data_IF_849942971333
#
_entry.id   IF_849942971333
#
_cell.length_a   1.000
_cell.length_b   1.000
_cell.length_c   1.000
_cell.angle_alpha   90.00
_cell.angle_beta   90.00
_cell.angle_gamma   90.00
#
_symmetry.space_group_name_H-M   'P 1'
#
loop_
_entity.id
_entity.type
_entity.pdbx_description
1 polymer ?
#
# COMPACT_ATOMS: atom_id res chain seq x y z
N UNK A 1 53.55 28.34 -44.85
CA UNK A 1 52.66 28.19 -45.75
C UNK A 1 51.71 27.36 -45.09
N UNK A 2 51.28 27.60 -44.00
CA UNK A 2 50.30 26.59 -42.56
C UNK A 2 48.51 26.75 -43.55
N UNK A 3 48.53 25.72 -43.60
CA UNK A 3 46.63 26.01 -43.82
C UNK A 3 46.26 25.60 -41.67
N UNK A 4 45.29 26.18 -41.48
CA UNK A 4 44.87 26.06 -40.43
C UNK A 4 43.47 25.35 -40.66
N UNK A 5 43.48 24.12 -39.83
CA UNK A 5 41.65 23.73 -40.04
C UNK A 5 41.00 23.50 -39.11
N UNK A 6 40.23 24.26 -38.84
CA UNK A 6 39.17 24.29 -38.11
C UNK A 6 38.39 23.46 -37.93
N UNK A 7 38.28 22.66 -36.57
CA UNK A 7 37.59 21.77 -36.60
C UNK A 7 36.29 22.25 -36.25
N UNK A 8 34.98 21.87 -36.96
CA UNK A 8 33.30 22.45 -36.30
C UNK A 8 33.33 21.11 -35.22
N UNK A 9 33.18 21.37 -33.74
CA UNK A 9 32.36 20.12 -32.85
C UNK A 9 30.95 20.30 -33.12
N UNK A 10 30.50 19.58 -33.92
CA UNK A 10 29.27 19.62 -33.71
C UNK A 10 28.17 18.77 -32.16
N UNK A 11 27.74 19.48 -31.34
CA UNK A 11 27.17 19.60 -30.06
C UNK A 11 26.15 18.73 -30.60
N UNK A 12 26.24 17.25 -30.53
CA UNK A 12 24.89 16.83 -30.80
C UNK A 12 23.98 16.63 -29.10
N UNK A 13 22.97 17.52 -28.87
CA UNK A 13 22.56 17.76 -27.95
C UNK A 13 21.02 15.95 -28.11
N UNK A 14 21.36 14.86 -27.73
CA UNK A 14 20.31 14.22 -27.55
C UNK A 14 19.08 14.32 -26.85
N UNK A 15 18.46 14.93 -27.52
CA UNK A 15 17.16 14.90 -26.57
C UNK A 15 16.51 13.31 -26.28
N UNK A 16 16.70 13.06 -25.02
CA UNK A 16 15.94 11.47 -24.85
C UNK A 16 14.64 12.38 -23.99
N UNK A 17 13.74 12.31 -25.52
CA UNK A 17 12.32 12.48 -25.14
C UNK A 17 12.06 11.17 -23.91
N UNK A 18 11.79 11.12 -22.58
CA UNK A 18 11.33 10.09 -21.81
C UNK A 18 9.60 10.39 -22.30
N UNK A 19 9.54 8.97 -22.59
CA UNK A 19 8.12 8.73 -22.81
C UNK A 19 7.32 8.55 -21.90
N UNK A 20 6.93 9.28 -20.82
CA UNK A 20 6.11 9.36 -19.84
C UNK A 20 4.39 7.96 -20.11
N UNK A 21 5.15 6.69 -19.77
CA UNK A 21 4.13 6.31 -20.45
C UNK A 21 3.13 6.72 -19.36
N UNK A 22 2.02 7.23 -20.21
CA UNK A 22 0.68 7.55 -18.88
C UNK A 22 0.01 5.68 -18.87
N UNK A 23 0.47 5.79 -17.02
CA UNK A 23 -0.19 4.45 -16.72
C UNK A 23 -2.17 4.91 -16.82
N UNK A 24 -2.70 4.50 -17.75
CA UNK A 24 -4.17 4.51 -18.21
C UNK A 24 -4.16 3.71 -16.58
N UNK A 25 -5.48 4.54 -16.31
CA UNK A 25 -6.44 3.58 -15.13
C UNK A 25 -6.29 2.42 -15.62
N UNK A 26 -5.99 1.49 -14.15
CA UNK A 26 -5.85 0.14 -14.52
C UNK A 26 -7.43 -0.67 -14.62
N UNK A 27 -7.73 -0.57 -16.20
CA UNK A 27 -9.57 -1.48 -16.32
C UNK A 27 -8.97 -2.80 -16.16
N UNK A 28 -9.77 -3.03 -15.15
CA UNK A 28 -9.90 -4.77 -14.78
C UNK A 28 -10.21 -5.08 -16.22
N UNK A 29 -9.68 -6.64 -16.48
CA UNK A 29 -9.54 -7.51 -17.47
C UNK A 29 -11.67 -7.73 -17.85
N UNK A 30 -11.31 -7.72 -19.07
CA UNK A 30 -13.13 -7.84 -19.60
C UNK A 30 -13.57 -9.26 -19.17
N UNK A 31 -12.52 -10.45 -19.86
CA UNK A 31 -12.51 -11.79 -19.71
C UNK A 31 -12.34 -12.26 -18.09
N UNK A 32 -13.23 -13.06 -18.00
CA UNK A 32 -12.86 -14.44 -16.90
C UNK A 32 -12.69 -15.37 -17.01
N UNK A 33 -11.32 -16.33 -16.75
CA UNK A 33 -11.01 -17.85 -16.60
C UNK A 33 -12.39 -18.05 -15.14
N UNK A 34 -12.67 -18.90 -15.00
CA UNK A 34 -13.71 -19.68 -14.07
C UNK A 34 -13.04 -21.03 -14.15
N UNK A 35 -12.09 -21.18 -12.90
CA UNK A 35 -11.74 -22.82 -12.55
C UNK A 35 -12.73 -23.49 -11.28
N UNK A 36 -13.88 -24.32 -12.14
CA UNK A 36 -14.10 -25.36 -10.79
C UNK A 36 -13.24 -26.18 -10.33
N UNK A 37 -13.40 -26.30 -9.35
CA UNK A 37 -12.42 -27.27 -8.21
C UNK A 37 -13.31 -28.11 -7.28
N UNK A 38 -13.47 -29.03 -7.97
CA UNK A 38 -14.77 -29.93 -7.16
C UNK A 38 -14.15 -31.25 -6.65
N UNK A 39 -14.93 -31.37 -5.40
CA UNK A 39 -14.71 -33.11 -4.18
C UNK A 39 -15.10 -33.84 -5.00
N UNK A 40 -14.19 -35.17 -5.26
CA UNK A 40 -14.63 -36.05 -5.56
C UNK A 40 -14.18 -37.17 -4.65
N UNK A 41 -13.87 -36.68 -3.35
CA UNK A 41 -13.38 -37.66 -1.58
C UNK A 41 -14.84 -38.41 -1.60
N UNK A 42 -14.36 -39.64 -0.95
CA UNK A 42 -15.61 -40.59 0.03
C UNK A 42 -16.72 -39.73 0.37
N UNK A 43 -16.46 -38.92 1.19
CA UNK A 43 -17.37 -38.42 1.99
C UNK A 43 -18.48 -37.96 0.84
N UNK A 44 -18.54 -37.00 -0.37
CA UNK A 44 -19.44 -37.10 -1.32
C UNK A 44 -20.46 -37.83 -1.47
N UNK A 45 -20.49 -39.29 -0.76
CA UNK A 45 -21.37 -39.96 -1.24
C UNK A 45 -22.18 -39.85 0.14
N UNK A 46 -21.90 -39.27 1.03
CA UNK A 46 -23.20 -38.98 2.29
C UNK A 46 -24.58 -38.27 1.61
N UNK A 47 -25.64 -39.35 1.94
CA UNK A 47 -26.74 -38.45 2.04
C UNK A 47 -27.30 -36.72 2.41
N UNK A 48 -27.87 -36.20 1.66
CA UNK A 48 -27.89 -34.90 2.09
C UNK A 48 -29.02 -34.70 1.13
N UNK A 49 -29.53 -33.48 1.98
CA UNK A 49 -31.08 -33.00 1.50
C UNK A 49 -32.55 -34.16 1.74
N UNK A 50 -32.63 -35.50 0.74
CA UNK A 50 -33.25 -35.97 0.36
C UNK A 50 -32.83 -37.28 0.72
N UNK A 51 -33.47 -38.21 1.00
CA UNK A 51 -32.65 -39.63 1.27
C UNK A 51 -33.03 -40.32 0.25
N UNK A 52 -31.71 -41.04 -0.16
CA UNK A 52 -30.95 -41.91 -1.33
C UNK A 52 -30.45 -41.07 -2.10
N UNK A 53 -30.65 -39.12 -1.92
CA UNK A 53 -29.20 -38.36 -2.72
C UNK A 53 -28.32 -37.97 -1.90
N UNK A 54 -26.74 -38.35 -2.72
CA UNK A 54 -25.88 -38.48 -1.88
C UNK A 54 -25.55 -36.17 -2.74
N UNK A 55 -24.78 -35.89 -1.95
CA UNK A 55 -24.25 -34.74 -1.79
C UNK A 55 -23.35 -34.18 -3.51
N UNK A 56 -22.59 -35.45 -4.32
CA UNK A 56 -22.00 -35.61 -5.04
C UNK A 56 -23.42 -35.25 -6.35
N UNK A 57 -24.42 -35.97 -6.12
CA UNK A 57 -25.29 -36.23 -7.17
C UNK A 57 -26.38 -35.14 -7.14
N UNK A 58 -27.13 -34.35 -5.66
CA UNK A 58 -26.88 -33.00 -5.88
C UNK A 58 -25.93 -31.77 -6.73
N UNK A 59 -24.74 -31.84 -6.19
CA UNK A 59 -23.82 -31.06 -6.83
C UNK A 59 -23.46 -31.12 -8.20
N UNK A 60 -23.75 -32.18 -8.82
CA UNK A 60 -24.11 -33.04 -10.22
C UNK A 60 -25.13 -31.87 -10.75
N UNK A 61 -26.16 -32.12 -10.36
CA UNK A 61 -27.36 -31.53 -10.87
C UNK A 61 -27.60 -30.14 -11.32
N UNK A 62 -26.44 -29.18 -9.73
CA UNK A 62 -26.59 -27.88 -9.85
C UNK A 62 -25.35 -27.12 -10.83
N UNK A 63 -24.16 -28.01 -11.15
CA UNK A 63 -23.44 -27.57 -11.69
C UNK A 63 -23.55 -27.55 -13.16
N UNK A 64 -24.12 -29.10 -13.42
CA UNK A 64 -24.82 -29.15 -14.98
C UNK A 64 -25.97 -27.94 -15.37
N UNK A 65 -26.78 -27.65 -14.69
CA UNK A 65 -27.30 -26.39 -15.04
C UNK A 65 -26.51 -24.97 -14.77
N UNK A 66 -25.65 -24.74 -13.81
CA UNK A 66 -24.93 -23.26 -14.23
C UNK A 66 -24.13 -23.20 -15.27
N UNK A 67 -23.23 -24.36 -15.28
CA UNK A 67 -22.41 -24.40 -16.85
C UNK A 67 -22.97 -24.28 -17.82
N UNK A 68 -24.69 -24.90 -18.17
CA UNK A 68 -25.19 -24.66 -19.35
C UNK A 68 -26.02 -23.31 -19.09
N UNK A 69 -25.58 -22.44 -18.07
CA UNK A 69 -26.36 -21.08 -18.14
C UNK A 69 -25.39 -20.58 -18.76
N UNK A 70 -23.95 -20.58 -18.13
CA UNK A 70 -22.79 -19.63 -18.93
C UNK A 70 -22.98 -20.04 -20.32
N UNK A 71 -22.88 -20.59 -21.27
CA UNK A 71 -23.28 -20.77 -22.86
C UNK A 71 -23.18 -19.25 -23.15
N UNK A 72 -24.09 -18.50 -22.40
CA UNK A 72 -24.31 -17.06 -23.76
C UNK A 72 -23.31 -16.25 -23.16
N UNK A 73 -22.57 -16.03 -22.38
CA UNK A 73 -21.92 -15.29 -22.02
C UNK A 73 -19.80 -15.64 -22.60
N UNK A 74 -19.91 -15.15 -23.71
CA UNK A 74 -18.52 -15.00 -24.14
C UNK A 74 -17.33 -14.59 -23.96
N UNK A 75 -17.58 -14.23 -22.85
CA UNK A 75 -16.27 -13.41 -21.80
C UNK A 75 -15.80 -14.73 -21.26
N UNK A 76 -16.17 -15.51 -20.57
CA UNK A 76 -15.98 -16.86 -19.52
C UNK A 76 -15.74 -17.88 -20.54
N UNK A 77 -14.17 -17.82 -19.90
CA UNK A 77 -13.43 -19.28 -20.31
C UNK A 77 -13.85 -20.19 -19.07
N UNK A 78 -13.76 -21.69 -19.13
CA UNK A 78 -14.86 -22.58 -18.52
C UNK A 78 -13.32 -23.11 -17.90
N UNK A 79 -12.90 -23.63 -17.03
CA UNK A 79 -12.23 -24.65 -16.23
C UNK A 79 -12.49 -26.27 -15.90
N UNK A 80 -12.79 -27.10 -15.60
CA UNK A 80 -12.51 -28.15 -14.53
C UNK A 80 -11.43 -29.18 -14.04
N UNK A 81 -11.18 -28.66 -12.83
CA UNK A 81 -10.35 -29.79 -12.04
C UNK A 81 -10.88 -30.43 -10.77
N UNK A 82 -10.61 -31.86 -10.84
CA UNK A 82 -11.08 -32.62 -9.77
C UNK A 82 -10.48 -33.01 -9.05
N UNK A 83 -10.08 -33.46 -7.55
CA UNK A 83 -9.46 -34.12 -6.77
C UNK A 83 -10.15 -35.66 -5.61
N UNK A 84 -9.31 -36.09 -5.33
CA UNK A 84 -10.13 -37.26 -4.23
C UNK A 84 -10.19 -38.47 -5.13
N UNK A 85 -10.81 -38.73 -6.49
CA UNK A 85 -11.65 -39.08 -7.17
C UNK A 85 -11.05 -40.17 -7.78
N UNK A 86 -9.72 -40.63 -8.00
CA UNK A 86 -8.98 -41.61 -8.78
C UNK A 86 -8.51 -42.23 -7.91
N UNK A 87 -8.04 -42.55 -6.62
CA UNK A 87 -7.94 -43.52 -5.78
C UNK A 87 -8.48 -43.90 -4.53
N UNK A 88 -8.71 -45.15 -3.70
CA UNK A 88 -9.68 -45.51 -2.37
C UNK A 88 -8.84 -44.48 -1.04
N UNK A 89 -9.98 -44.82 -0.68
CA UNK A 89 -9.08 -43.92 0.92
C UNK A 89 -7.98 -44.45 1.56
N UNK A 90 -7.98 -45.86 1.35
CA UNK A 90 -6.99 -46.21 2.21
C UNK A 90 -5.60 -45.99 1.47
N UNK A 91 -5.48 -46.11 0.33
CA UNK A 91 -4.34 -45.60 -0.51
C UNK A 91 -3.52 -44.55 -0.05
N UNK A 92 -4.15 -43.47 0.55
CA UNK A 92 -4.07 -41.87 0.84
C UNK A 92 -3.10 -40.98 -0.09
N UNK A 93 -3.66 -41.32 -1.01
CA UNK A 93 -3.10 -40.60 -2.24
C UNK A 93 -3.18 -39.05 -2.09
N UNK A 94 -2.67 -38.49 -1.34
CA UNK A 94 -2.58 -37.02 -1.13
C UNK A 94 -1.97 -36.15 -2.44
N UNK A 95 -1.64 -36.77 -3.13
CA UNK A 95 -1.43 -36.04 -4.95
C UNK A 95 -2.90 -36.49 -5.74
N UNK A 96 -3.65 -36.87 -4.98
CA UNK A 96 -4.99 -37.07 -6.41
C UNK A 96 -5.60 -35.73 -6.51
N UNK A 97 -5.32 -35.31 -7.68
CA UNK A 97 -5.83 -34.07 -8.32
C UNK A 97 -5.57 -34.30 -9.84
N UNK A 98 -6.40 -33.35 -10.73
CA UNK A 98 -6.32 -33.90 -12.13
C UNK A 98 -7.29 -32.60 -12.77
N UNK A 99 -6.76 -32.03 -14.08
CA UNK A 99 -7.28 -30.57 -14.62
C UNK A 99 -8.27 -31.72 -15.91
N UNK A 100 -9.32 -32.22 -15.72
CA UNK A 100 -10.21 -32.73 -16.58
C UNK A 100 -10.50 -32.11 -17.95
N UNK A 101 -10.42 -30.44 -17.82
CA UNK A 101 -11.42 -30.17 -18.94
C UNK A 101 -10.70 -28.71 -19.06
N UNK A 102 -9.33 -28.90 -19.49
CA UNK A 102 -8.83 -27.61 -19.70
C UNK A 102 -9.60 -26.02 -20.19
N UNK A 103 -8.95 -25.27 -19.78
CA UNK A 103 -9.77 -23.44 -20.32
C UNK A 103 -9.67 -23.70 -21.89
N UNK A 104 -10.91 -23.25 -22.07
CA UNK A 104 -11.13 -23.49 -24.31
C UNK A 104 -12.53 -22.47 -23.85
N UNK A 105 -12.78 -21.85 -25.57
CA UNK A 105 -14.22 -21.64 -25.55
C UNK A 105 -14.87 -22.46 -26.11
N UNK A 106 -16.41 -22.34 -25.59
CA UNK A 106 -17.04 -23.31 -25.58
C UNK A 106 -17.30 -25.10 -25.23
N UNK A 107 -16.38 -25.10 -24.22
CA UNK A 107 -15.74 -26.64 -23.47
C UNK A 107 -17.42 -26.91 -22.81
N UNK A 108 -18.53 -26.15 -22.90
CA UNK A 108 -19.65 -26.45 -21.62
C UNK A 108 -19.64 -27.79 -21.76
N UNK A 109 -19.87 -28.89 -23.16
CA UNK A 109 -20.33 -29.65 -23.11
C UNK A 109 -19.25 -31.01 -22.55
N UNK A 110 -18.21 -30.72 -22.51
CA UNK A 110 -17.09 -31.09 -21.67
C UNK A 110 -17.04 -32.02 -20.78
N UNK A 111 -17.35 -30.19 -19.95
CA UNK A 111 -17.51 -29.95 -18.43
C UNK A 111 -18.40 -30.22 -17.82
N UNK A 112 -19.94 -30.71 -18.63
CA UNK A 112 -21.00 -31.34 -18.17
C UNK A 112 -21.03 -33.12 -18.28
N UNK A 113 -20.32 -33.50 -19.61
CA UNK A 113 -20.36 -34.82 -19.37
C UNK A 113 -18.95 -35.66 -18.62
N UNK A 114 -17.60 -34.58 -17.87
CA UNK A 114 -17.24 -35.00 -16.53
C UNK A 114 -17.35 -34.99 -15.18
N UNK A 115 -18.53 -33.61 -15.40
CA UNK A 115 -18.71 -33.26 -14.06
C UNK A 115 -19.72 -35.00 -13.71
N UNK A 116 -20.65 -35.08 -14.63
CA UNK A 116 -21.54 -35.93 -14.76
C UNK A 116 -20.89 -37.50 -14.43
N UNK A 117 -19.69 -37.71 -14.94
CA UNK A 117 -18.52 -38.50 -14.73
C UNK A 117 -18.05 -39.01 -13.74
N UNK A 118 -17.87 -38.26 -12.82
CA UNK A 118 -17.34 -38.32 -11.54
C UNK A 118 -17.93 -39.50 -10.44
N UNK A 119 -17.06 -40.23 -10.04
CA UNK A 119 -17.04 -41.31 -8.81
C UNK A 119 -16.19 -40.97 -7.88
N UNK A 120 -17.18 -40.77 -7.09
CA UNK A 120 -16.24 -40.24 -5.25
C UNK A 120 -15.26 -41.18 -4.65
N UNK A 121 -14.71 -41.91 -4.61
CA UNK A 121 -13.67 -42.35 -3.74
C UNK A 121 -12.58 -41.76 -2.81
N UNK A 122 -11.91 -41.24 -2.81
CA UNK A 122 -10.56 -40.89 -2.03
C UNK A 122 -10.52 -40.21 -1.37
N UNK A 123 -8.97 -39.34 -0.46
CA UNK A 123 -9.17 -38.37 0.18
C UNK A 123 -9.15 -36.85 -0.34
N UNK A 124 -9.59 -36.13 0.70
CA UNK A 124 -9.22 -34.83 0.29
C UNK A 124 -8.27 -33.76 0.20
N UNK A 125 -7.81 -33.46 -0.73
CA UNK A 125 -5.85 -32.77 -0.36
C UNK A 125 -6.24 -31.64 -1.32
N UNK A 126 -7.18 -30.71 -0.32
CA UNK A 126 -7.54 -29.37 -1.20
C UNK A 126 -6.06 -28.33 -0.84
N UNK A 127 -5.68 -28.38 -0.09
CA UNK A 127 -4.07 -27.69 -0.56
C UNK A 127 -3.30 -28.04 -1.69
N UNK A 128 -3.10 -29.25 -1.70
CA UNK A 128 -2.14 -29.75 -3.02
C UNK A 128 -3.31 -29.40 -4.23
N UNK A 129 -4.58 -30.01 -4.40
CA UNK A 129 -5.25 -29.46 -5.78
C UNK A 129 -5.47 -27.55 -6.15
N UNK A 130 -5.67 -26.74 -4.53
CA UNK A 130 -5.09 -25.49 -5.18
C UNK A 130 -4.15 -24.86 -5.43
N UNK A 131 -2.79 -25.58 -4.76
CA UNK A 131 -1.42 -25.56 -5.54
C UNK A 131 -1.33 -25.90 -6.92
N UNK A 132 -2.22 -26.79 -7.63
CA UNK A 132 -1.74 -27.53 -8.91
C UNK A 132 -2.76 -26.65 -9.70
N UNK A 133 -3.75 -25.90 -9.55
CA UNK A 133 -5.04 -25.06 -9.46
C UNK A 133 -3.94 -23.42 -10.57
N UNK A 134 -3.09 -23.60 -9.44
CA UNK A 134 -2.03 -22.71 -10.25
C UNK A 134 -1.65 -22.56 -11.39
N UNK A 135 -1.52 -23.69 -12.02
CA UNK A 135 -0.53 -23.97 -13.04
C UNK A 135 -1.43 -24.08 -14.07
N UNK A 136 -3.10 -24.40 -13.95
CA UNK A 136 -4.06 -24.29 -14.88
C UNK A 136 -4.41 -23.24 -15.64
N UNK A 137 -3.86 -22.16 -15.79
CA UNK A 137 -4.72 -20.63 -15.58
C UNK A 137 -3.50 -20.33 -16.66
N UNK A 138 -3.69 -20.57 -18.27
CA UNK A 138 -3.21 -20.05 -19.16
C UNK A 138 -2.26 -18.77 -19.02
N UNK A 139 -0.86 -18.38 -19.14
CA UNK A 139 -0.18 -17.33 -18.81
C UNK A 139 -0.77 -15.94 -19.64
N UNK A 140 -1.02 -15.95 -20.57
CA UNK A 140 -1.78 -15.47 -21.50
C UNK A 140 -2.89 -13.77 -20.51
N UNK A 141 -2.50 -13.21 -20.35
CA UNK A 141 -3.19 -11.75 -19.91
C UNK A 141 -4.44 -11.18 -20.34
N UNK A 142 -5.01 -10.66 -19.27
CA UNK A 142 -6.44 -9.71 -19.92
C UNK A 142 -7.34 -10.90 -19.06
N UNK A 143 -7.62 -11.56 -17.99
CA UNK A 143 -8.44 -12.58 -17.66
C UNK A 143 -8.48 -12.28 -16.49
N UNK A 144 -9.46 -11.90 -16.14
CA UNK A 144 -9.49 -12.40 -14.47
C UNK A 144 -9.75 -13.94 -13.82
N UNK A 145 -8.64 -14.55 -12.70
CA UNK A 145 -8.63 -15.58 -12.53
C UNK A 145 -9.49 -16.13 -11.22
N UNK A 146 -10.42 -16.85 -11.74
CA UNK A 146 -11.79 -17.18 -10.76
C UNK A 146 -11.63 -18.53 -10.03
N UNK A 147 -11.32 -18.95 -8.75
CA UNK A 147 -11.46 -20.46 -8.11
C UNK A 147 -12.48 -20.42 -7.88
N UNK A 148 -13.95 -21.47 -7.73
CA UNK A 148 -14.79 -21.91 -6.92
C UNK A 148 -14.30 -23.50 -6.65
N UNK A 149 -14.59 -23.28 -5.39
CA UNK A 149 -14.13 -24.40 -4.47
C UNK A 149 -15.41 -24.89 -4.29
N UNK A 150 -15.62 -26.36 -4.38
CA UNK A 150 -16.59 -27.30 -4.16
C UNK A 150 -16.56 -28.60 -3.47
N UNK A 151 -16.38 -28.67 -1.96
CA UNK A 151 -16.20 -29.28 -0.89
C UNK A 151 -17.69 -29.66 0.18
N UNK A 152 -17.37 -31.00 0.38
CA UNK A 152 -18.28 -31.69 1.59
C UNK A 152 -17.20 -32.17 2.74
N UNK A 153 -15.81 -31.61 2.91
CA UNK A 153 -14.63 -31.73 3.89
C UNK A 153 -13.58 -30.90 4.10
N UNK A 154 -12.82 -31.28 4.86
CA UNK A 154 -11.40 -30.19 4.88
C UNK A 154 -10.38 -30.54 4.83
N UNK A 155 -8.94 -30.33 4.79
CA UNK A 155 -8.16 -30.97 4.33
C UNK A 155 -7.85 -31.83 5.19
N UNK A 156 -7.62 -33.27 4.46
CA UNK A 156 -7.25 -34.46 5.22
C UNK A 156 -6.13 -35.22 5.17
N UNK A 157 -5.24 -34.30 4.26
CA UNK A 157 -3.81 -34.34 3.52
C UNK A 157 -2.21 -34.08 4.51
N UNK A 158 -3.07 -33.29 5.40
CA UNK A 158 -2.18 -32.70 6.41
C UNK A 158 -1.26 -30.88 5.69
N UNK A 159 -2.05 -30.68 4.28
CA UNK A 159 -1.34 -29.18 3.89
C UNK A 159 -2.35 -27.89 4.59
N UNK A 160 -2.10 -26.78 3.85
CA UNK A 160 -2.91 -25.80 5.05
C UNK A 160 -3.45 -24.85 3.65
N UNK A 161 -4.41 -24.99 3.56
CA UNK A 161 -5.02 -24.16 2.60
C UNK A 161 -5.48 -22.87 2.59
N UNK A 162 -5.23 -22.29 3.69
CA UNK A 162 -5.13 -21.14 3.92
C UNK A 162 -3.77 -20.23 3.73
N UNK A 163 -2.70 -21.10 3.70
CA UNK A 163 -1.13 -20.34 3.69
C UNK A 163 -1.28 -20.68 1.94
N UNK A 164 -1.69 -21.66 1.17
CA UNK A 164 -1.91 -22.01 -0.23
C UNK A 164 -2.57 -20.87 -1.14
N UNK A 165 -3.56 -20.80 -0.39
CA UNK A 165 -4.50 -19.90 -1.11
C UNK A 165 -3.93 -18.58 -0.74
N UNK A 166 -3.25 -17.85 -0.09
CA UNK A 166 -2.29 -16.97 -0.05
C UNK A 166 -1.69 -16.38 -0.30
N UNK A 167 -0.92 -17.72 -0.37
CA UNK A 167 0.64 -17.50 -1.65
C UNK A 167 0.19 -17.56 -2.75
N UNK A 168 -0.86 -18.01 -3.54
CA UNK A 168 -1.45 -17.68 -5.32
C UNK A 168 -1.79 -16.35 -5.03
N UNK A 169 -2.36 -15.86 -4.20
CA UNK A 169 -3.16 -14.30 -4.29
C UNK A 169 -2.04 -13.24 -4.11
N UNK A 170 -1.05 -13.68 -3.15
CA UNK A 170 0.14 -12.67 -3.24
C UNK A 170 1.20 -12.56 -4.37
N UNK A 171 1.12 -14.23 -5.21
CA UNK A 171 2.11 -14.29 -6.32
C UNK A 171 1.05 -13.27 -7.92
N UNK A 172 -0.25 -13.07 -7.37
CA UNK A 172 -1.37 -12.65 -8.55
C UNK A 172 -2.19 -13.87 -9.37
N UNK A 173 -1.72 -14.78 -9.09
CA UNK A 173 -2.27 -16.14 -10.05
C UNK A 173 -3.47 -16.27 -10.09
N UNK A 174 -4.39 -16.06 -8.72
CA UNK A 174 -5.43 -15.99 -8.97
C UNK A 174 -6.38 -14.65 -7.94
N UNK A 175 -7.38 -14.58 -8.37
CA UNK A 175 -8.24 -14.08 -6.69
C UNK A 175 -8.28 -14.83 -6.04
N UNK A 176 -9.05 -13.78 -4.49
CA UNK A 176 -9.88 -14.81 -3.83
C UNK A 176 -10.55 -16.00 -3.90
N UNK A 177 -10.47 -17.52 -3.37
CA UNK A 177 -10.96 -18.59 -4.10
C UNK A 177 -12.88 -18.28 -3.50
N UNK A 178 -13.57 -18.68 -4.10
CA UNK A 178 -14.85 -18.70 -3.71
C UNK A 178 -15.14 -20.31 -2.95
N UNK A 179 -15.42 -20.40 -1.62
CA UNK A 179 -15.07 -21.72 -1.43
C UNK A 179 -16.82 -22.16 -0.65
N UNK A 180 -17.68 -23.08 -1.46
CA UNK A 180 -18.83 -23.74 -1.09
C UNK A 180 -18.57 -24.67 -0.50
N UNK A 181 -18.88 -25.15 1.17
CA UNK A 181 -19.09 -25.89 1.89
C UNK A 181 -20.45 -26.91 1.58
N UNK A 182 -20.49 -28.11 1.41
CA UNK A 182 -21.66 -28.89 1.18
C UNK A 182 -22.18 -29.54 2.60
N UNK A 183 -22.44 -29.10 3.07
CA UNK A 183 -23.52 -29.00 5.35
C UNK A 183 -21.97 -29.29 5.71
N UNK A 184 -21.35 -28.74 5.91
CA UNK A 184 -20.01 -28.67 6.44
C UNK A 184 -20.53 -28.35 7.95
N UNK A 185 -19.92 -28.98 9.08
CA UNK A 185 -19.85 -28.55 10.72
C UNK A 185 -19.48 -27.13 10.67
N UNK A 186 -19.79 -26.18 11.38
CA UNK A 186 -19.51 -25.23 11.69
C UNK A 186 -17.44 -24.92 12.11
N UNK A 187 -17.29 -25.86 12.94
CA UNK A 187 -15.72 -25.92 13.57
C UNK A 187 -14.91 -26.15 12.11
N UNK A 188 -15.55 -26.35 10.77
CA UNK A 188 -14.67 -26.93 9.83
C UNK A 188 -15.04 -25.96 8.53
N UNK A 189 -14.78 -24.33 9.09
CA UNK A 189 -14.23 -23.12 8.11
C UNK A 189 -13.46 -22.97 7.51
N UNK A 190 -13.32 -22.92 6.22
CA UNK A 190 -12.09 -22.55 5.32
C UNK A 190 -12.43 -21.08 5.05
N UNK A 191 -12.95 -19.91 5.79
CA UNK A 191 -12.73 -18.47 5.55
C UNK A 191 -11.41 -17.78 5.32
N UNK A 192 -10.31 -18.61 5.83
CA UNK A 192 -8.81 -17.81 5.74
C UNK A 192 -8.55 -18.62 4.80
N UNK A 193 -9.00 -19.47 3.79
CA UNK A 193 -8.32 -19.76 2.46
C UNK A 193 -9.28 -19.18 1.63
N UNK A 194 -9.97 -18.35 1.81
CA UNK A 194 -11.24 -17.21 0.65
C UNK A 194 -12.46 -17.18 1.10
N UNK A 195 -13.64 -16.92 0.18
CA UNK A 195 -14.98 -16.22 0.72
C UNK A 195 -15.55 -17.48 0.89
N UNK A 196 -15.62 -18.28 2.23
CA UNK A 196 -16.20 -19.55 2.47
C UNK A 196 -17.95 -18.86 3.09
N UNK A 197 -18.82 -20.03 2.53
CA UNK A 197 -20.00 -20.09 2.50
C UNK A 197 -20.69 -21.71 2.61
N UNK A 198 -21.27 -21.96 3.42
CA UNK A 198 -21.42 -23.10 3.76
C UNK A 198 -23.22 -23.35 3.40
N UNK A 199 -23.53 -24.20 2.81
CA UNK A 199 -24.64 -24.62 2.05
C UNK A 199 -25.26 -25.93 2.90
N UNK A 200 -26.28 -25.51 3.81
CA UNK A 200 -26.80 -26.49 4.41
C UNK A 200 -27.98 -27.63 3.98
N UNK A 201 -27.90 -26.72 2.57
CA UNK A 201 -29.38 -27.77 2.33
C UNK A 201 -28.50 -27.38 0.76
N UNK A 202 -29.62 -28.41 -0.37
CA UNK A 202 -29.35 -28.34 -1.61
C UNK A 202 -30.05 -26.92 -2.09
N UNK A 203 -30.71 -26.37 -1.80
CA UNK A 203 -31.55 -24.86 -2.40
C UNK A 203 -30.60 -23.89 -2.07
N UNK A 204 -30.08 -24.28 -0.81
CA UNK A 204 -29.13 -23.04 -0.46
C UNK A 204 -27.87 -22.98 -1.40
N UNK A 205 -27.08 -24.43 -1.68
CA UNK A 205 -26.10 -24.43 -2.30
C UNK A 205 -26.61 -23.52 -3.96
N UNK A 206 -28.11 -23.60 -4.12
CA UNK A 206 -27.92 -23.33 -5.96
C UNK A 206 -28.14 -21.92 -5.40
N UNK A 207 -28.45 -21.40 -4.70
CA UNK A 207 -28.40 -19.67 -4.32
C UNK A 207 -27.12 -19.33 -4.19
N UNK A 208 -26.33 -19.98 -3.23
CA UNK A 208 -24.84 -19.51 -2.81
C UNK A 208 -23.83 -19.58 -4.48
N UNK A 209 -23.98 -20.32 -4.64
CA UNK A 209 -23.45 -20.88 -6.25
C UNK A 209 -23.35 -19.45 -7.01
N UNK A 210 -25.38 -19.30 -7.72
CA UNK A 210 -25.66 -18.20 -8.04
C UNK A 210 -25.49 -16.71 -7.68
N UNK A 211 -25.19 -16.49 -6.29
CA UNK A 211 -24.74 -15.55 -5.79
C UNK A 211 -22.87 -15.43 -6.12
N UNK A 212 -22.18 -16.24 -5.91
CA UNK A 212 -21.11 -16.36 -6.17
C UNK A 212 -20.57 -15.90 -7.69
N UNK A 213 -21.23 -16.64 -8.95
CA UNK A 213 -21.01 -16.23 -9.95
C UNK A 213 -21.42 -14.58 -10.09
N UNK A 214 -22.48 -13.96 -9.70
CA UNK A 214 -23.13 -12.71 -9.89
C UNK A 214 -22.57 -11.89 -9.17
N UNK A 215 -21.77 -12.07 -7.78
CA UNK A 215 -20.56 -11.36 -7.56
C UNK A 215 -19.43 -11.53 -7.98
N UNK A 216 -19.10 -12.31 -9.13
CA UNK A 216 -17.74 -12.59 -9.15
C UNK A 216 -17.70 -11.96 -10.71
N UNK A 217 -18.52 -11.62 -11.68
CA UNK A 217 -19.50 -11.23 -12.94
C UNK A 217 -19.83 -9.77 -12.79
N UNK A 218 -20.31 -9.71 -11.76
CA UNK A 218 -20.95 -8.08 -10.94
C UNK A 218 -19.66 -7.18 -11.31
N UNK A 219 -20.05 -5.75 -12.01
CA UNK A 219 -19.65 -4.71 -12.04
C UNK A 219 -19.68 -4.42 -10.33
N UNK A 220 -18.29 -3.66 -9.57
CA UNK A 220 -18.65 -2.74 -8.63
C UNK A 220 -17.92 -1.70 -8.61
N UNK A 221 -18.03 -0.92 -8.45
CA UNK A 221 -18.03 0.71 -8.19
C UNK A 221 -17.97 1.23 -7.37
N UNK A 222 -16.76 2.07 -6.91
CA UNK A 222 -16.62 2.67 -5.53
C UNK A 222 -16.36 4.44 -6.26
N UNK A 223 -16.94 5.37 -5.12
CA UNK A 223 -16.80 6.22 -5.47
C UNK A 223 -15.89 7.16 -4.10
N UNK A 224 -15.15 7.85 -3.96
CA UNK A 224 -14.50 8.67 -2.82
C UNK A 224 -14.85 10.04 -2.95
N UNK A 225 -15.50 10.07 -1.46
CA UNK A 225 -15.78 11.38 -1.06
C UNK A 225 -14.68 12.04 0.50
N UNK A 226 -13.58 13.05 -0.59
CA UNK A 226 -12.76 13.33 0.58
C UNK A 226 -13.76 14.92 1.50
N UNK A 227 -14.36 14.67 2.50
CA UNK A 227 -14.71 16.26 3.36
C UNK A 227 -13.81 16.49 4.19
N UNK A 228 -13.23 18.39 3.83
CA UNK A 228 -12.98 19.10 4.28
C UNK A 228 -13.49 19.93 5.33
N UNK A 229 -13.01 20.84 5.69
CA UNK A 229 -14.22 21.89 6.70
C UNK A 229 -15.31 21.69 6.41
N UNK A 230 -16.28 22.28 7.22
CA UNK A 230 -17.89 22.50 6.95
C UNK A 230 -18.55 21.60 5.85
N UNK A 231 -17.68 19.95 5.80
CA UNK A 231 -18.22 19.21 4.71
C UNK A 231 -17.55 19.47 3.30
N UNK A 232 -16.92 20.68 2.71
CA UNK A 232 -16.25 20.94 1.79
C UNK A 232 -15.62 20.03 1.01
N UNK A 233 -15.59 19.54 -0.09
CA UNK A 233 -15.01 18.53 -0.86
C UNK A 233 -13.57 18.57 -0.97
N UNK A 234 -12.80 17.85 -0.76
CA UNK A 234 -11.30 17.70 -0.67
C UNK A 234 -11.03 17.50 -2.25
N UNK A 235 -9.79 17.90 -3.13
CA UNK A 235 -9.78 17.49 -4.35
C UNK A 235 -7.96 17.31 -4.54
N UNK A 236 -7.34 16.95 -5.59
CA UNK A 236 -5.90 16.94 -5.80
C UNK A 236 -5.33 15.98 -4.60
N UNK A 237 -5.59 15.13 -4.31
CA UNK A 237 -5.45 14.13 -3.19
C UNK A 237 -5.46 12.85 -4.00
N UNK A 238 -3.81 12.03 -3.68
CA UNK A 238 -3.98 10.69 -4.91
C UNK A 238 -4.51 9.62 -3.76
N UNK A 239 -5.33 8.82 -3.68
CA UNK A 239 -6.20 8.13 -3.04
C UNK A 239 -5.42 6.60 -4.03
N UNK A 240 -5.40 5.47 -2.58
CA UNK A 240 -4.73 4.08 -3.39
C UNK A 240 -5.44 3.42 -2.47
N UNK A 241 -5.96 2.50 -3.36
CA UNK A 241 -6.97 1.09 -3.22
C UNK A 241 -5.76 0.13 -2.80
N UNK A 242 -5.86 -0.56 -1.88
CA UNK A 242 -4.37 -1.66 -1.50
C UNK A 242 -5.27 -2.64 -1.03
N UNK A 243 -5.17 -4.28 -1.65
CA UNK A 243 -5.58 -5.38 -1.57
C UNK A 243 -5.04 -5.18 0.30
N UNK A 244 -6.47 -5.80 0.84
CA UNK A 244 -6.25 -6.14 2.23
C UNK A 244 -5.12 -7.25 2.36
N UNK A 245 -5.13 -8.37 2.00
CA UNK A 245 -4.88 -10.02 1.98
C UNK A 245 -2.85 -9.98 1.28
N UNK A 246 -2.84 -9.00 0.12
CA UNK A 246 -1.51 -9.31 -0.31
C UNK A 246 -0.63 -8.17 -0.20
N UNK A 247 -1.08 -6.93 0.26
CA UNK A 247 -0.80 -5.25 0.59
C UNK A 247 -0.57 -4.44 -0.71
N UNK A 248 -0.55 -5.08 -2.16
CA UNK A 248 -0.47 -4.61 -2.98
C UNK A 248 -1.62 -3.81 -3.77
N UNK A 249 -0.77 -2.57 -4.38
CA UNK A 249 -1.81 -1.29 -4.23
C UNK A 249 -2.34 -1.74 -6.13
N UNK A 250 -3.53 -1.84 -6.03
CA UNK A 250 -4.53 -2.40 -7.41
C UNK A 250 -5.41 -1.39 -8.10
N UNK A 251 -5.17 0.00 -7.59
CA UNK A 251 -6.14 1.41 -7.80
C UNK A 251 -5.33 2.54 -7.27
N UNK A 252 -4.61 3.51 -7.88
CA UNK A 252 -4.37 4.08 -7.84
C UNK A 252 -5.06 5.91 -8.77
N UNK A 253 -5.17 7.18 -7.94
CA UNK A 253 -5.80 7.77 -8.69
C UNK A 253 -5.88 9.13 -8.20
N UNK A 254 -5.54 10.46 -8.75
CA UNK A 254 -5.96 11.91 -7.53
C UNK A 254 -7.24 12.26 -7.81
N UNK A 255 -7.64 12.30 -6.83
CA UNK A 255 -9.43 12.69 -6.46
C UNK A 255 -9.56 13.78 -7.12
N UNK A 256 -10.47 14.00 -8.11
CA UNK A 256 -10.91 14.79 -8.84
C UNK A 256 -12.67 14.81 -8.29
N UNK A 257 -13.51 16.08 -9.10
CA UNK A 257 -14.69 16.05 -8.66
C UNK A 257 -15.12 16.51 -10.46
N UNK A 258 -15.97 16.49 -10.74
CA UNK A 258 -16.74 16.27 -12.45
C UNK A 258 -17.34 18.37 -11.78
N UNK A 259 -17.68 18.96 -13.12
CA UNK A 259 -18.31 19.87 -12.82
C UNK A 259 -19.51 20.16 -12.09
N UNK A 260 -20.28 18.68 -11.73
CA UNK A 260 -21.43 18.84 -11.21
C UNK A 260 -21.10 18.34 -9.21
N UNK A 261 -19.75 18.74 -9.11
CA UNK A 261 -19.19 18.38 -7.99
C UNK A 261 -19.31 17.15 -7.59
N UNK A 262 -19.46 16.14 -8.28
CA UNK A 262 -19.57 14.56 -8.10
C UNK A 262 -17.86 14.13 -8.50
N UNK A 263 -17.36 13.02 -7.53
CA UNK A 263 -16.21 12.11 -7.38
C UNK A 263 -16.14 11.52 -8.22
N UNK A 264 -15.10 11.07 -9.02
CA UNK A 264 -15.04 9.70 -10.05
C UNK A 264 -15.27 8.55 -9.53
N UNK A 265 -15.57 7.69 -10.20
CA UNK A 265 -16.30 6.35 -10.18
C UNK A 265 -15.41 5.21 -10.42
N UNK A 266 -14.58 4.23 -9.37
CA UNK A 266 -13.30 3.34 -9.90
C UNK A 266 -14.13 2.00 -9.83
N UNK A 267 -14.30 1.14 -11.20
CA UNK A 267 -14.46 -0.23 -11.32
C UNK A 267 -13.44 -1.05 -10.24
N UNK A 268 -13.66 -2.00 -9.26
CA UNK A 268 -13.06 -2.39 -8.40
C UNK A 268 -13.40 -3.25 -8.64
N UNK A 269 -11.73 -4.39 -8.16
CA UNK A 269 -12.59 -6.00 -7.98
C UNK A 269 -13.26 -6.29 -6.68
N UNK A 270 -14.44 -7.48 -7.48
CA UNK A 270 -15.64 -7.83 -6.40
C UNK A 270 -15.44 -8.43 -5.40
N UNK A 271 -14.22 -9.36 -5.63
CA UNK A 271 -14.08 -10.67 -4.99
C UNK A 271 -12.50 -10.18 -4.23
N UNK A 272 -12.02 -9.04 -3.93
CA UNK A 272 -11.07 -8.38 -3.43
C UNK A 272 -11.43 -7.37 -2.31
N UNK A 273 -10.66 -7.57 -0.86
CA UNK A 273 -11.38 -6.57 -0.08
C UNK A 273 -10.03 -5.53 0.34
N UNK A 274 -10.17 -4.34 0.47
CA UNK A 274 -9.66 -3.45 0.28
C UNK A 274 -9.14 -2.54 1.45
N UNK A 275 -7.92 -2.29 2.29
CA UNK A 275 -7.46 -0.58 2.43
C UNK A 275 -7.61 0.23 1.70
N UNK A 276 -7.88 2.09 2.19
CA UNK A 276 -7.79 2.80 1.29
C UNK A 276 -6.46 3.90 2.23
N UNK A 277 -5.86 4.13 1.22
CA UNK A 277 -4.98 4.85 1.76
C UNK A 277 -4.97 6.34 1.13
N UNK A 278 -5.64 7.57 1.81
CA UNK A 278 -5.33 8.62 1.46
C UNK A 278 -4.37 9.66 1.95
N UNK A 279 -3.39 10.32 0.82
CA UNK A 279 -2.07 10.57 0.29
C UNK A 279 -2.13 11.94 1.40
N UNK A 280 -2.43 12.09 2.18
CA UNK A 280 -2.58 13.44 3.09
C UNK A 280 -1.42 13.29 3.78
N UNK A 281 -1.27 14.51 4.41
CA UNK A 281 0.04 14.58 5.78
C UNK A 281 -0.61 15.08 6.92
N UNK A 282 -0.35 13.57 7.93
CA UNK A 282 -0.31 12.32 7.82
C UNK A 282 -1.36 11.81 6.83
N UNK A 283 -0.50 10.21 6.53
CA UNK A 283 -1.74 9.82 5.55
C UNK A 283 -2.83 9.14 6.65
N UNK A 284 -4.04 8.95 5.59
CA UNK A 284 -4.83 8.79 6.24
C UNK A 284 -5.17 6.92 5.62
N UNK A 285 -5.52 6.20 6.71
CA UNK A 285 -5.74 4.68 6.44
C UNK A 285 -6.99 4.07 6.89
N UNK A 286 -7.43 3.56 5.74
CA UNK A 286 -8.96 3.00 5.82
C UNK A 286 -8.88 1.53 5.82
N UNK A 287 -9.24 0.61 6.96
CA UNK A 287 -8.86 -0.59 6.81
C UNK A 287 -10.31 -1.29 6.22
N UNK A 288 -10.08 -2.15 5.28
CA UNK A 288 -11.02 -3.20 5.16
C UNK A 288 -12.32 -2.26 4.97
N UNK A 289 -12.30 -1.41 3.86
CA UNK A 289 -13.58 -0.73 3.74
C UNK A 289 -14.87 -1.76 2.89
N UNK A 290 -15.86 -1.26 3.37
CA UNK A 290 -17.25 -2.11 3.17
C UNK A 290 -17.53 -1.54 1.46
N UNK A 291 -17.37 -2.54 0.80
CA UNK A 291 -17.56 -2.29 -0.38
C UNK A 291 -19.03 -2.94 -0.96
N UNK A 292 -20.19 -2.36 -0.99
CA UNK A 292 -21.27 -3.61 -1.70
C UNK A 292 -20.69 -3.93 -2.98
N UNK A 293 -20.34 -5.42 -3.15
CA UNK A 293 -19.98 -6.45 -4.34
C UNK A 293 -21.21 -6.19 -5.29
N UNK A 294 -21.09 -6.03 -6.07
CA UNK A 294 -21.59 -6.18 -7.62
C UNK A 294 -22.70 -4.83 -7.40
N UNK A 295 -22.47 -3.67 -7.14
CA UNK A 295 -23.27 -2.17 -6.67
C UNK A 295 -22.14 -1.06 -6.75
N UNK A 296 -22.83 -0.19 -6.40
CA UNK A 296 -21.89 1.12 -6.48
C UNK A 296 -22.04 1.93 -4.88
N UNK A 297 -20.68 1.94 -4.34
CA UNK A 297 -20.51 2.17 -3.03
C UNK A 297 -19.78 3.67 -3.16
N UNK A 298 -20.50 4.53 -2.31
CA UNK A 298 -19.64 5.58 -1.85
C UNK A 298 -18.96 5.75 -0.27
N UNK A 299 -17.91 5.71 -0.19
CA UNK A 299 -17.08 5.77 0.65
C UNK A 299 -16.92 7.27 1.07
N UNK A 300 -17.14 7.84 2.23
CA UNK A 300 -16.78 8.85 2.80
C UNK A 300 -15.68 8.91 3.74
N UNK A 301 -14.56 10.33 3.75
CA UNK A 301 -13.13 9.93 4.46
C UNK A 301 -13.30 11.48 4.80
N UNK A 302 -13.05 12.12 6.58
CA UNK A 302 -12.49 12.90 6.54
C UNK A 302 -10.95 13.36 5.97
N UNK A 303 -11.25 14.36 5.61
CA UNK A 303 -9.62 14.59 5.22
C UNK A 303 -9.45 16.35 5.22
N UNK A 304 -10.04 16.62 6.39
CA UNK A 304 -9.84 17.97 7.01
C UNK A 304 -8.37 18.63 7.01
N UNK A 305 -8.15 19.51 6.48
CA UNK A 305 -6.61 20.23 6.39
C UNK A 305 -6.38 21.66 6.61
N UNK A 306 -5.22 22.20 7.30
CA UNK A 306 -4.84 23.24 7.05
C UNK A 306 -3.80 23.41 6.42
N UNK A 307 -2.83 24.78 6.10
CA UNK A 307 -1.62 25.21 5.81
C UNK A 307 -0.27 25.62 7.12
N UNK A 308 0.60 25.05 6.63
CA UNK A 308 2.09 25.40 7.76
C UNK A 308 2.47 26.37 6.92
N UNK A 309 3.48 27.43 7.12
CA UNK A 309 4.30 27.86 6.21
C UNK A 309 5.31 28.33 7.48
N UNK A 310 6.69 28.24 7.00
CA UNK A 310 8.22 28.04 7.96
C UNK A 310 8.56 29.32 7.25
N UNK A 311 8.87 30.44 7.86
CA UNK A 311 9.85 31.37 7.24
C UNK A 311 10.64 32.22 8.54
N UNK A 312 11.17 32.82 8.08
CA UNK A 312 12.58 33.68 8.81
C UNK A 312 11.72 34.76 8.53
N UNK A 313 11.90 35.78 9.61
CA UNK A 313 11.80 36.94 9.05
C UNK A 313 13.04 38.07 9.25
N UNK A 314 12.36 39.13 8.07
CA UNK A 314 13.24 39.82 7.11
C UNK A 314 14.07 39.24 6.03
N UNK A 315 14.01 37.78 5.58
CA UNK A 315 14.30 36.99 4.58
C UNK A 315 13.51 36.43 3.46
N UNK A 316 13.48 37.00 2.30
CA UNK A 316 12.48 36.47 1.21
C UNK A 316 12.50 35.18 1.00
N UNK A 317 13.85 34.18 1.16
CA UNK A 317 13.76 33.03 0.87
C UNK A 317 14.33 32.25 1.88
N UNK A 318 13.86 31.48 2.70
CA UNK A 318 14.08 30.87 3.87
C UNK A 318 14.23 29.31 2.95
N UNK A 319 16.03 28.90 3.72
CA UNK A 319 16.62 27.44 3.11
C UNK A 319 16.29 26.41 4.21
N UNK A 320 15.70 26.96 5.23
CA UNK A 320 15.63 25.89 6.87
C UNK A 320 14.95 24.95 6.38
N UNK A 321 15.61 23.57 6.74
CA UNK A 321 14.98 22.33 6.85
C UNK A 321 14.39 22.21 7.94
N UNK A 322 13.01 21.78 8.06
CA UNK A 322 12.26 21.52 9.48
C UNK A 322 11.57 19.99 9.63
N UNK A 323 11.79 19.21 10.02
CA UNK A 323 11.48 17.87 10.51
C UNK A 323 10.07 18.11 11.10
N UNK A 324 8.64 17.38 10.25
CA UNK A 324 7.26 17.59 11.05
C UNK A 324 7.44 16.35 11.66
N UNK A 325 6.54 16.11 13.20
CA UNK A 325 6.03 15.06 13.76
C UNK A 325 4.59 15.65 14.14
N UNK A 326 3.85 14.42 14.24
CA UNK A 326 2.61 14.46 15.17
C UNK A 326 2.86 14.84 17.27
N UNK A 327 2.40 15.81 17.39
CA UNK A 327 2.56 15.49 18.86
C UNK A 327 2.75 14.81 19.91
N UNK A 328 3.60 14.21 19.83
CA UNK A 328 4.27 12.78 21.12
C UNK A 328 4.37 11.85 20.25
N UNK A 329 4.79 11.93 18.97
CA UNK A 329 5.21 10.54 18.09
C UNK A 329 6.10 10.93 17.76
N UNK A 330 7.26 9.88 17.91
CA UNK A 330 9.04 10.14 17.09
C UNK A 330 8.85 10.44 15.62
N UNK A 331 7.98 9.73 15.42
CA UNK A 331 7.85 9.64 13.73
C UNK A 331 7.88 10.94 13.14
N UNK A 332 9.08 10.74 11.95
CA UNK A 332 9.03 12.17 10.92
C UNK A 332 7.85 11.41 10.19
N UNK A 333 7.15 12.64 10.05
CA UNK A 333 5.56 12.40 9.02
C UNK A 333 6.17 13.20 7.69
N UNK A 334 7.12 14.36 7.44
CA UNK A 334 7.71 15.09 6.65
C UNK A 334 9.02 16.08 6.85
N UNK A 335 9.23 16.47 5.75
CA UNK A 335 10.55 17.44 5.82
C UNK A 335 9.70 18.41 5.06
N UNK A 336 9.78 20.32 5.60
CA UNK A 336 9.18 20.75 5.12
C UNK A 336 10.69 21.60 4.67
N UNK A 337 10.69 22.29 3.40
CA UNK A 337 11.81 23.07 3.09
C UNK A 337 11.48 24.26 2.49
N UNK A 338 11.95 25.43 2.64
CA UNK A 338 11.52 26.54 2.29
C UNK A 338 10.28 27.39 2.98
N UNK A 339 9.72 28.52 2.10
CA UNK A 339 8.58 29.20 3.04
C UNK A 339 7.13 29.07 1.93
N UNK A 340 7.20 27.83 1.20
CA UNK A 340 6.56 28.17 0.53
C UNK A 340 5.21 27.20 1.67
N UNK A 341 3.35 27.57 1.67
CA UNK A 341 2.64 26.35 2.10
C UNK A 341 2.74 25.16 1.77
N UNK A 342 2.43 24.50 2.66
CA UNK A 342 2.32 22.67 2.67
C UNK A 342 1.19 22.83 3.31
N UNK A 343 0.49 21.53 3.12
CA UNK A 343 -0.97 21.18 3.71
C UNK A 343 -0.45 19.85 4.50
N UNK A 344 -1.36 20.17 5.76
CA UNK A 344 -1.36 19.00 6.51
C UNK A 344 -2.43 18.67 7.17
N UNK A 345 -3.19 17.57 7.91
CA UNK A 345 -3.88 17.77 8.51
C UNK A 345 -4.46 18.55 9.41
N UNK A 346 -5.55 19.15 9.82
CA UNK A 346 -5.72 19.65 11.04
C UNK A 346 -5.33 18.35 12.22
N UNK A 347 -4.51 19.34 13.11
CA UNK A 347 -4.07 18.96 14.22
C UNK A 347 -3.03 19.79 14.84
N UNK A 348 -2.13 18.79 15.99
CA UNK A 348 -1.27 19.35 16.25
C UNK A 348 0.25 18.32 16.32
N UNK A 349 1.09 19.44 16.32
CA UNK A 349 2.61 18.93 15.71
C UNK A 349 3.65 19.68 16.42
N UNK A 350 5.05 19.03 16.19
CA UNK A 350 6.16 19.62 16.70
C UNK A 350 6.86 19.84 15.17
N UNK A 351 7.47 20.93 14.92
CA UNK A 351 8.55 21.63 14.08
C UNK A 351 9.78 21.66 14.82
N UNK A 352 10.47 20.56 14.28
CA UNK A 352 12.08 20.81 14.57
C UNK A 352 12.61 21.15 13.36
N UNK A 353 13.34 22.38 13.93
CA UNK A 353 14.09 23.32 12.82
C UNK A 353 15.23 22.97 12.88
N UNK A 354 16.13 22.68 11.34
CA UNK A 354 17.12 22.40 11.80
C UNK A 354 18.19 23.30 11.31
N UNK A 355 18.20 24.26 12.62
CA UNK A 355 18.97 25.38 12.58
C UNK A 355 20.25 25.34 13.24
N UNK A 356 20.97 26.21 13.97
CA UNK A 356 22.02 25.84 14.82
C UNK A 356 21.44 27.19 15.48
N UNK A 357 20.95 26.72 17.04
CA UNK A 357 21.05 25.40 17.37
C UNK A 357 19.66 24.78 17.13
N UNK A 358 19.45 23.70 17.27
CA UNK A 358 18.04 22.88 16.68
C UNK A 358 17.47 23.68 17.42
N UNK A 359 16.06 24.01 17.42
CA UNK A 359 14.84 23.85 17.40
C UNK A 359 13.89 22.95 17.37
N UNK A 360 13.01 23.46 18.39
CA UNK A 360 11.40 22.57 18.43
C UNK A 360 10.14 23.57 18.83
N UNK A 361 9.64 23.25 18.17
CA UNK A 361 8.25 24.25 18.02
C UNK A 361 7.08 23.57 18.26
N UNK A 362 6.04 23.88 18.83
CA UNK A 362 4.47 23.69 18.74
C UNK A 362 3.72 24.32 18.09
N UNK A 363 3.30 23.73 17.53
CA UNK A 363 1.88 23.79 16.28
C UNK A 363 0.89 23.15 16.36
N UNK A 364 -0.08 24.22 15.98
CA UNK A 364 -1.40 23.75 15.96
C UNK A 364 -2.13 23.67 14.57
N UNK A 365 -2.42 23.15 13.29
CA UNK A 365 -2.76 23.78 12.39
C UNK A 365 -4.55 23.34 12.28
N UNK A 366 -5.32 24.73 12.46
CA UNK A 366 -6.51 24.72 11.88
C UNK A 366 -7.27 24.74 10.47
N UNK A 367 -8.10 23.73 10.80
CA UNK A 367 -9.13 23.67 9.38
C UNK A 367 -9.06 24.83 8.27
N UNK A 368 -8.43 24.81 7.10
CA UNK A 368 -8.74 25.87 6.17
C UNK A 368 -7.43 27.07 6.62
N UNK A 369 -7.28 26.94 7.54
CA UNK A 369 -6.30 28.52 8.22
C UNK A 369 -4.94 27.73 7.54
N UNK A 370 -3.84 29.11 7.31
CA UNK A 370 -2.40 29.13 7.86
C UNK A 370 -1.86 29.59 8.53
N UNK A 371 -1.15 28.41 9.33
CA UNK A 371 -0.32 28.70 11.24
C UNK A 371 0.83 29.20 9.95
N UNK A 372 1.90 30.03 10.41
CA UNK A 372 2.75 30.90 10.13
C UNK A 372 3.64 31.02 11.12
N UNK A 373 4.82 29.64 11.09
CA UNK A 373 6.19 29.61 12.14
C UNK A 373 6.84 31.00 11.57
N UNK A 374 7.31 31.79 12.44
CA UNK A 374 8.36 32.86 12.10
C UNK A 374 9.44 32.22 12.81
N UNK A 375 10.49 32.66 12.06
CA UNK A 375 11.83 32.47 13.01
C UNK A 375 12.59 33.36 13.01
N UNK A 376 13.55 33.64 13.72
CA UNK A 376 14.45 35.16 13.83
C UNK A 376 15.27 34.82 12.30
N UNK A 377 16.30 36.16 12.15
CA UNK A 377 17.10 35.91 11.37
C UNK A 377 18.01 35.55 12.15
N UNK A 378 19.02 35.10 11.36
CA UNK A 378 20.53 34.49 11.48
C UNK A 378 21.38 35.64 11.95
N UNK A 379 22.35 35.71 12.87
CA UNK A 379 23.42 36.42 12.71
C UNK A 379 24.49 35.29 12.43
N UNK A 380 25.64 35.89 11.49
CA UNK A 380 26.58 35.54 10.86
C UNK A 380 27.73 35.25 12.37
N UNK A 381 28.57 34.47 12.54
CA UNK A 381 29.75 34.95 13.28
C UNK A 381 30.32 33.71 12.49
N UNK A 382 31.63 34.95 12.51
CA UNK A 382 33.14 35.05 11.98
C UNK A 382 34.64 34.22 13.65
N UNK A 383 34.45 33.30 13.30
CA UNK A 383 35.56 32.80 13.82
C UNK A 383 36.70 32.35 13.46
N UNK A 384 38.11 33.09 13.88
CA UNK A 384 39.07 33.54 13.63
C UNK A 384 39.88 33.03 14.97
N UNK A 385 40.63 31.80 14.18
CA UNK A 385 41.69 30.91 14.81
C UNK A 385 43.20 31.22 14.29
N UNK A 386 44.27 30.81 15.28
CA UNK A 386 45.64 31.14 14.78
C UNK A 386 46.17 29.98 14.00
N UNK A 387 45.52 28.98 13.96
CA UNK A 387 45.41 27.72 13.08
C UNK A 387 44.18 26.74 13.21
N UNK A 388 44.84 25.74 12.10
CA UNK A 388 43.25 24.77 12.67
C UNK A 388 43.26 23.79 13.91
N UNK A 389 42.32 23.54 14.65
CA UNK A 389 42.09 22.70 15.78
C UNK A 389 41.03 22.03 16.08
N UNK A 390 40.42 21.56 16.94
CA UNK A 390 39.36 20.82 17.76
C UNK A 390 38.75 21.97 18.62
N UNK A 391 37.40 21.91 18.70
CA UNK A 391 36.25 22.56 19.91
C UNK A 391 35.27 22.00 19.69
N UNK A 392 34.45 22.34 20.14
CA UNK A 392 33.16 22.50 20.38
C UNK A 392 32.15 24.57 20.89
N UNK A 393 30.96 24.21 20.01
CA UNK A 393 30.47 25.19 20.51
C UNK A 393 28.96 25.29 21.50
N UNK A 394 29.08 25.93 22.81
CA UNK A 394 27.60 25.82 23.40
C UNK A 394 27.13 27.15 23.53
N UNK A 395 25.75 26.64 24.14
CA UNK A 395 24.53 28.03 23.70
C UNK A 395 24.78 28.18 25.40
N UNK A 396 24.91 29.07 26.20
CA UNK A 396 24.45 29.62 27.49
C UNK A 396 22.88 30.17 27.42
N UNK A 397 22.17 29.18 28.44
CA UNK A 397 20.88 29.38 28.49
C UNK A 397 20.91 30.38 29.53
N UNK A 398 19.58 30.64 30.04
CA UNK A 398 19.09 31.77 31.10
C UNK A 398 19.50 30.87 32.33
N UNK A 399 20.08 31.33 33.34
CA UNK A 399 20.74 30.84 34.61
C UNK A 399 21.88 30.27 34.33
N UNK A 400 22.36 30.17 33.42
CA UNK A 400 24.04 29.81 33.12
C UNK A 400 24.75 28.65 33.01
N UNK A 401 23.37 27.86 32.25
CA UNK A 401 24.00 26.27 32.09
C UNK A 401 23.84 26.33 30.56
N UNK A 402 24.89 25.61 30.02
CA UNK A 402 25.83 25.13 29.23
C UNK A 402 24.73 23.94 28.34
N UNK A 403 24.30 23.91 27.03
CA UNK A 403 24.08 23.29 26.26
C UNK A 403 24.92 23.05 24.78
N UNK A 404 25.80 21.55 24.74
CA UNK A 404 26.51 21.48 23.40
C UNK A 404 25.28 21.27 22.27
N UNK A 405 25.99 22.18 21.25
CA UNK A 405 25.75 22.76 20.05
C UNK A 405 26.06 21.56 19.10
N UNK A 406 27.42 21.94 18.42
CA UNK A 406 28.74 21.47 17.69
C UNK A 406 29.67 21.15 18.15
N UNK A 407 30.07 19.97 17.42
CA UNK A 407 31.54 19.61 17.18
C UNK A 407 32.34 20.73 16.19
N UNK A 408 33.70 21.58 16.78
CA UNK A 408 34.06 22.56 15.82
C UNK A 408 35.28 21.74 15.27
N UNK A 409 35.46 20.71 14.80
CA UNK A 409 36.91 19.50 14.48
C UNK A 409 37.11 20.16 13.37
N UNK A 410 38.54 20.11 12.88
CA UNK A 410 39.21 20.73 11.77
C UNK A 410 39.31 21.91 10.90
N UNK A 411 38.55 22.54 11.57
CA UNK A 411 38.08 24.39 11.01
C UNK A 411 39.80 25.02 10.58
N UNK A 412 39.35 25.88 9.49
CA UNK A 412 40.00 26.62 8.35
C UNK A 412 40.02 27.53 9.66
N UNK A 413 41.14 27.93 9.58
CA UNK A 413 41.53 29.22 10.33
C UNK A 413 40.42 30.26 10.54
N UNK A 414 40.06 31.08 9.07
CA UNK A 414 38.41 31.51 9.38
C UNK A 414 37.13 30.82 9.14
N UNK A 415 36.26 30.77 9.52
CA UNK A 415 35.24 30.25 9.23
C UNK A 415 34.17 30.48 9.34
N UNK A 416 32.75 30.68 8.92
CA UNK A 416 31.50 31.36 9.68
C UNK A 416 30.64 30.04 9.88
N UNK A 417 29.48 30.87 10.88
CA UNK A 417 28.43 29.80 10.80
C UNK A 417 27.23 31.03 10.85
N UNK A 418 26.03 30.47 10.35
CA UNK A 418 24.61 31.06 10.73
C UNK A 418 23.82 30.61 11.18
N UNK A 419 23.58 31.09 12.97
CA UNK A 419 23.18 30.96 14.02
C UNK A 419 21.93 31.55 14.50
N UNK A 420 21.06 30.71 15.09
CA UNK A 420 20.55 31.55 16.26
C UNK A 420 20.77 32.18 16.96
N UNK A 421 19.97 33.41 16.87
CA UNK A 421 20.27 34.77 18.17
C UNK A 421 20.73 34.55 19.38
N UNK A 422 21.52 34.35 20.29
CA UNK A 422 21.93 34.04 21.74
C UNK A 422 23.00 34.04 21.89
N UNK A 423 23.72 33.27 23.11
CA UNK A 423 24.44 33.92 23.90
C UNK A 423 25.51 32.48 23.93
N UNK A 424 26.58 32.17 23.52
CA UNK A 424 27.40 31.35 23.30
C UNK A 424 28.37 31.15 24.00
N UNK A 425 29.14 30.02 23.82
CA UNK A 425 30.71 30.23 24.15
C UNK A 425 31.54 29.02 23.38
N UNK A 426 32.55 29.11 22.37
CA UNK A 426 33.13 28.77 22.22
C UNK A 426 34.73 28.23 22.71
N UNK A 427 34.55 26.42 22.93
CA UNK A 427 36.07 26.00 23.41
C UNK A 427 37.00 25.83 22.29
N UNK A 428 37.83 25.74 22.31
CA UNK A 428 38.89 25.13 21.16
C UNK A 428 40.58 25.12 21.83
N UNK A 429 41.12 24.13 20.93
CA UNK A 429 42.47 23.70 21.15
C UNK A 429 43.06 23.96 19.81
N UNK A 430 43.94 24.44 19.65
CA UNK A 430 44.94 24.52 18.24
C UNK A 430 45.54 22.62 17.76
N UNK A 431 45.56 21.97 16.99
CA UNK A 431 45.74 20.89 16.58
C UNK A 431 47.37 20.53 16.82
N UNK A 432 48.35 20.84 16.92
CA UNK A 432 49.22 20.71 17.11
C UNK A 432 49.56 21.24 18.34
N UNK A 433 48.93 21.49 19.15
CA UNK A 433 49.22 21.92 20.60
C UNK A 433 48.88 20.67 21.61
N UNK A 434 50.30 19.91 22.34
CA UNK A 434 50.21 18.93 23.23
C UNK A 434 49.16 19.29 25.08
N UNK A 435 48.44 18.93 24.75
CA UNK A 435 47.79 19.23 26.22
C UNK A 435 47.16 20.04 26.80
N UNK A 436 46.26 20.04 27.78
CA UNK A 436 44.91 20.35 27.62
C UNK A 436 44.76 22.40 28.19
N UNK A 437 45.84 22.44 28.87
CA UNK A 437 46.24 23.99 29.32
C UNK A 437 46.48 24.86 28.01
N UNK A 438 46.17 24.20 26.47
CA UNK A 438 46.54 25.05 25.07
C UNK A 438 44.92 25.41 24.78
N UNK A 439 44.16 24.88 26.25
CA UNK A 439 42.58 24.94 25.67
C UNK A 439 42.59 26.57 25.89
N UNK A 440 41.79 27.17 24.41
CA UNK A 440 40.86 28.67 24.66
C UNK A 440 39.56 28.41 24.87
N UNK A 441 38.84 29.64 25.11
CA UNK A 441 37.41 29.59 25.63
C UNK A 441 37.04 31.36 25.17
N UNK A 442 36.17 31.53 24.83
CA UNK A 442 34.97 33.05 24.73
C UNK A 442 34.24 32.24 24.15
N UNK A 443 33.50 33.32 25.43
CA UNK A 443 31.60 33.86 25.45
C UNK A 443 31.34 34.70 24.80
N UNK A 444 30.38 34.47 23.82
CA UNK A 444 30.08 36.18 22.87
C UNK A 444 28.30 36.38 22.87
N UNK A 445 28.17 37.19 22.19
CA UNK A 445 26.82 37.22 21.88
C UNK A 445 26.34 37.08 20.50
N UNK A 446 25.53 36.40 19.72
CA UNK A 446 25.05 36.77 18.34
C UNK A 446 23.38 37.73 18.40
N UNK A 447 23.56 38.69 17.37
CA UNK A 447 22.58 39.37 17.72
C UNK A 447 21.53 39.01 16.09
N UNK A 448 20.60 39.02 15.87
CA UNK A 448 19.57 39.07 15.11
C UNK A 448 19.98 39.75 13.73
N UNK A 449 20.16 39.67 12.70
CA UNK A 449 20.78 39.79 11.20
C UNK A 449 22.65 40.78 11.43
N UNK A 450 22.60 40.42 12.26
CA UNK A 450 24.60 41.13 12.24
C UNK A 450 25.21 40.00 12.36
N UNK A 451 26.24 40.41 12.12
CA UNK A 451 27.88 39.77 12.12
C UNK A 451 28.98 39.84 13.05
N UNK A 452 28.86 38.85 13.77
CA UNK A 452 29.91 39.00 15.01
C UNK A 452 31.43 38.08 14.89
N UNK A 453 32.31 38.80 14.89
CA UNK A 453 33.59 38.20 14.76
C UNK A 453 34.03 37.80 16.61
N UNK A 454 34.44 36.74 16.10
CA UNK A 454 35.29 35.51 17.67
C UNK A 454 36.92 35.64 17.31
N UNK A 455 37.49 36.58 17.63
CA UNK A 455 38.57 35.81 18.25
C UNK A 455 38.78 35.06 19.18
N UNK A 456 38.94 33.51 18.79
CA UNK A 456 39.49 32.64 20.15
C UNK A 456 40.60 32.28 20.32
N UNK A 457 41.95 32.98 20.07
CA UNK A 457 42.85 33.55 20.39
C UNK A 457 43.54 34.97 20.54
N UNK A 458 43.67 35.54 21.48
CA UNK A 458 43.99 36.98 21.59
C UNK A 458 44.92 37.21 23.18
#
# INVERSE_FOLDING_TARGET
MYKRLLGVFALVVLFVSGTHAQNKPQKLPEKTRLLFLVDGSGSMLESWGRPNQSKLTVAKAILTKIVDSLRIDSKIELGLRLYGHRFMPEQKKCTDTELVVPFKPQNHKMIIDRINGINPKGVTPISFALDQAANDFPSTGGYRNIVIIITDGIESCGGDPCATSLALQQKGVILQPYIIGLGLKAEQSLECAGKFVNADTPGKFHEVINQALKVSMGKTTVSIELKGANQKPETNINVTFVNAITGKAEYEFVHYLDPNSRPDSVEVDPLSDYDLVVNTVPRIIQRKVNIEKGKHTTVSIPAVQGNLVIRQDGVSTSTVQSMIREKGNPEIIHVQQGHQPFRYLAGKYEVETLTIPRRTYPVSIEADKTFTLTLPPFGVVNFNTISTGYGSLYEIKEGGSQEWVMSLDNLSRVFSLNILPGTYKVVFRVKNSGGSKYTSFKTFQVKAGQTTSVNVFQ
#
